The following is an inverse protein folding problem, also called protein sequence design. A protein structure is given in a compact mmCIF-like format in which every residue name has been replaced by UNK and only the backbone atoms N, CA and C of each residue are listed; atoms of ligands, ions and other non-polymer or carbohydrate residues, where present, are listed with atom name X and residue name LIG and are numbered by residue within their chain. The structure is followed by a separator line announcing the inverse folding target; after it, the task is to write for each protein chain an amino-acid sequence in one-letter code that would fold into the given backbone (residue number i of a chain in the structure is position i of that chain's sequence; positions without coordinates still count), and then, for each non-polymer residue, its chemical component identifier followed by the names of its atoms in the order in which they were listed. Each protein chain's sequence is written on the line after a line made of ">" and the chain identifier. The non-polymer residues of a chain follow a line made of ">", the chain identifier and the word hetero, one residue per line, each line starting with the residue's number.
data_IF_287306397742
#
_entry.id   IF_287306397742
#
_cell.length_a   1.000
_cell.length_b   1.000
_cell.length_c   1.000
_cell.angle_alpha   90.00
_cell.angle_beta   90.00
_cell.angle_gamma   90.00
#
_symmetry.space_group_name_H-M   'P 1'
#
loop_
_entity.id
_entity.type
_entity.pdbx_description
1 polymer ?
#
# COMPACT_ATOMS: atom_id res chain seq x y z
N UNK A 1 58.29 -26.33 5.12
CA UNK A 1 58.44 -26.69 4.23
C UNK A 1 57.49 -27.35 3.51
N UNK A 2 57.38 -26.61 2.19
CA UNK A 2 57.89 -25.68 1.27
C UNK A 2 57.49 -24.74 1.21
N UNK A 3 58.02 -22.99 1.36
CA UNK A 3 58.63 -22.60 0.70
C UNK A 3 58.87 -22.69 -1.10
N UNK A 4 59.33 -21.57 -1.65
CA UNK A 4 58.58 -19.84 -2.02
C UNK A 4 59.53 -19.25 -3.33
N UNK A 5 58.68 -18.45 -3.69
CA UNK A 5 59.17 -17.50 -4.26
C UNK A 5 59.64 -17.62 -6.23
N UNK A 6 59.15 -17.00 -7.05
CA UNK A 6 59.66 -15.99 -7.55
C UNK A 6 58.59 -15.95 -9.20
N UNK A 7 58.65 -15.02 -9.59
CA UNK A 7 59.13 -13.43 -9.80
C UNK A 7 59.75 -12.98 -11.67
N UNK A 8 59.26 -12.32 -12.17
CA UNK A 8 59.91 -11.37 -13.45
C UNK A 8 59.05 -11.78 -14.58
N UNK A 9 58.33 -10.76 -15.09
CA UNK A 9 59.01 -9.58 -15.30
C UNK A 9 58.80 -9.39 -17.23
N UNK A 10 57.96 -8.44 -17.84
CA UNK A 10 58.52 -7.13 -18.39
C UNK A 10 57.33 -6.95 -19.72
N UNK A 11 57.10 -5.72 -19.87
CA UNK A 11 56.83 -5.28 -21.09
C UNK A 11 55.92 -4.05 -21.55
N UNK A 12 56.36 -2.59 -21.29
CA UNK A 12 56.21 -1.47 -21.76
C UNK A 12 55.94 -1.62 -23.39
N UNK A 13 54.69 -0.93 -23.80
CA UNK A 13 54.67 -0.33 -25.27
C UNK A 13 53.35 0.16 -25.54
N UNK A 14 53.17 1.42 -25.53
CA UNK A 14 53.04 2.54 -26.18
C UNK A 14 52.42 3.49 -26.57
N UNK A 15 52.52 4.75 -26.92
CA UNK A 15 51.50 5.55 -28.08
C UNK A 15 50.41 6.30 -27.32
N UNK A 16 50.20 7.15 -26.97
CA UNK A 16 48.90 8.23 -27.53
C UNK A 16 48.52 9.29 -28.47
N UNK A 17 47.46 9.83 -27.98
CA UNK A 17 47.22 11.31 -29.13
C UNK A 17 45.78 11.43 -30.11
N UNK A 18 44.50 11.84 -29.28
CA UNK A 18 43.41 12.52 -29.76
C UNK A 18 42.88 13.40 -28.85
N UNK A 19 43.18 14.39 -29.13
CA UNK A 19 42.40 15.51 -29.15
C UNK A 19 41.06 15.92 -30.14
N UNK A 20 39.55 16.32 -29.37
CA UNK A 20 38.69 16.92 -29.95
C UNK A 20 37.73 17.14 -29.15
N UNK A 21 37.36 18.00 -29.02
CA UNK A 21 35.85 18.30 -28.35
C UNK A 21 34.83 18.27 -29.22
N UNK A 22 33.43 18.02 -28.55
CA UNK A 22 32.31 18.41 -29.10
C UNK A 22 31.65 18.36 -27.74
N UNK A 23 31.05 19.86 -27.65
CA UNK A 23 30.34 20.30 -26.58
C UNK A 23 29.09 19.85 -27.20
N UNK A 24 28.28 18.90 -27.09
CA UNK A 24 26.77 19.01 -27.08
C UNK A 24 26.53 18.39 -26.10
N UNK A 25 25.66 19.83 -25.39
CA UNK A 25 24.43 19.97 -24.09
C UNK A 25 23.26 19.57 -24.45
N UNK A 26 23.25 18.14 -24.77
CA UNK A 26 21.52 17.20 -25.32
C UNK A 26 20.63 17.50 -23.81
N UNK A 27 19.97 18.49 -23.94
CA UNK A 27 19.25 18.65 -22.03
C UNK A 27 19.23 17.27 -21.76
N UNK A 28 19.37 17.88 -20.49
CA UNK A 28 19.48 16.66 -19.24
C UNK A 28 17.49 17.42 -18.38
N UNK A 29 16.20 17.03 -19.67
CA UNK A 29 15.45 16.70 -18.59
C UNK A 29 15.06 16.06 -17.61
N UNK A 30 15.48 15.70 -16.77
CA UNK A 30 15.36 15.12 -15.59
C UNK A 30 14.12 15.62 -14.88
N UNK A 31 13.02 15.39 -15.11
CA UNK A 31 12.07 15.61 -13.63
C UNK A 31 12.64 15.70 -12.70
N UNK A 32 12.37 16.55 -12.08
CA UNK A 32 12.97 17.58 -10.66
C UNK A 32 13.47 16.13 -10.14
N UNK A 33 14.35 15.86 -9.11
CA UNK A 33 14.97 15.68 -8.19
C UNK A 33 13.78 16.18 -6.93
N UNK A 34 13.15 15.39 -6.06
CA UNK A 34 12.99 16.54 -5.20
C UNK A 34 13.74 16.70 -3.74
N UNK A 35 13.88 17.75 -3.61
CA UNK A 35 14.72 18.17 -2.39
C UNK A 35 14.16 17.69 -1.31
N UNK A 36 15.12 17.40 -0.59
CA UNK A 36 15.11 16.96 1.23
C UNK A 36 13.60 18.09 1.91
N UNK A 37 14.25 19.64 1.35
CA UNK A 37 13.22 19.99 1.82
C UNK A 37 11.73 20.64 1.29
N UNK A 38 11.70 19.85 0.02
CA UNK A 38 10.31 19.56 -0.57
C UNK A 38 9.60 18.52 -0.15
N UNK A 39 10.39 17.48 0.71
CA UNK A 39 9.47 16.47 1.52
C UNK A 39 9.38 16.83 3.00
N UNK A 40 10.21 17.91 3.46
CA UNK A 40 9.78 18.49 4.88
C UNK A 40 7.98 19.16 4.68
N UNK A 41 8.53 20.08 3.65
CA UNK A 41 6.76 20.97 3.17
C UNK A 41 6.12 19.66 2.79
N UNK A 42 5.92 19.06 2.05
CA UNK A 42 4.88 18.28 1.85
C UNK A 42 4.06 17.37 2.96
N UNK A 43 5.16 16.76 4.22
CA UNK A 43 4.76 16.31 5.23
C UNK A 43 3.96 17.11 5.88
N UNK A 44 4.54 18.65 6.15
CA UNK A 44 3.67 19.49 6.33
C UNK A 44 2.04 19.73 6.16
N UNK A 45 2.14 20.12 5.05
CA UNK A 45 1.22 20.44 3.74
C UNK A 45 0.15 19.02 4.11
N UNK A 46 0.93 18.06 3.84
CA UNK A 46 -0.26 16.87 4.02
C UNK A 46 -0.66 16.33 5.78
N UNK A 47 -0.47 17.40 6.74
CA UNK A 47 -0.42 17.17 8.05
C UNK A 47 0.35 15.63 9.29
N UNK A 48 1.26 15.73 8.36
CA UNK A 48 1.84 14.44 9.13
C UNK A 48 2.37 14.98 10.58
N UNK A 49 2.20 14.03 11.58
CA UNK A 49 2.77 13.87 12.68
C UNK A 49 3.43 12.75 12.71
N UNK A 50 4.32 12.85 13.72
CA UNK A 50 5.07 11.40 13.88
C UNK A 50 4.46 10.85 15.32
N UNK A 51 4.14 11.55 16.21
CA UNK A 51 3.62 11.27 17.47
C UNK A 51 1.88 10.75 17.71
N UNK A 52 1.19 10.58 16.53
CA UNK A 52 -0.61 10.80 16.21
C UNK A 52 -0.06 9.52 15.23
N UNK A 53 0.91 9.46 14.22
CA UNK A 53 1.02 7.95 13.26
C UNK A 53 1.75 6.81 13.37
N UNK A 54 1.03 6.09 12.73
CA UNK A 54 1.57 4.48 12.70
C UNK A 54 3.32 4.18 12.09
N UNK A 55 3.22 5.77 11.40
CA UNK A 55 4.50 5.89 10.48
C UNK A 55 5.88 6.49 11.18
N UNK A 56 6.63 5.93 11.40
CA UNK A 56 7.89 6.98 11.13
C UNK A 56 8.11 7.99 10.72
N UNK A 57 8.76 9.03 10.86
CA UNK A 57 9.13 10.52 9.78
C UNK A 57 10.10 9.79 8.86
N UNK A 58 11.04 8.47 8.79
CA UNK A 58 11.55 8.35 7.96
C UNK A 58 10.92 7.07 6.64
N UNK A 59 9.81 6.59 7.08
CA UNK A 59 9.21 6.13 6.79
C UNK A 59 7.90 6.88 6.11
N UNK A 60 7.05 7.96 6.64
CA UNK A 60 6.33 8.82 5.55
C UNK A 60 7.70 9.63 5.08
N UNK A 61 8.60 10.05 4.92
CA UNK A 61 9.66 10.49 3.70
C UNK A 61 9.96 9.69 2.53
N UNK A 62 9.93 8.49 3.29
CA UNK A 62 9.98 7.27 2.09
C UNK A 62 9.14 7.07 1.09
N UNK A 63 8.01 7.12 1.90
CA UNK A 63 6.50 7.04 1.08
C UNK A 63 6.33 8.44 0.10
N UNK A 64 6.53 9.43 0.18
CA UNK A 64 6.61 10.82 -0.34
C UNK A 64 7.09 10.95 -1.71
N UNK A 65 8.28 10.49 -1.27
CA UNK A 65 9.26 10.37 -2.48
C UNK A 65 9.08 9.35 -3.41
N UNK A 66 8.38 8.17 -3.04
CA UNK A 66 8.17 7.27 -4.04
C UNK A 66 7.39 7.44 -5.19
N UNK A 67 5.90 8.08 -4.12
CA UNK A 67 4.54 9.36 -5.07
C UNK A 67 5.21 10.20 -5.94
N UNK A 68 6.19 10.69 -5.72
CA UNK A 68 6.97 11.91 -6.86
C UNK A 68 7.45 10.72 -7.67
N UNK A 69 7.64 9.42 -7.50
CA UNK A 69 8.33 8.50 -8.74
C UNK A 69 10.06 8.30 -8.57
N UNK A 70 10.37 8.91 -7.22
CA UNK A 70 11.70 8.40 -6.82
C UNK A 70 12.37 7.19 -6.84
N UNK A 71 13.44 6.96 -7.49
CA UNK A 71 13.39 5.33 -7.35
C UNK A 71 14.49 4.91 -6.25
N UNK A 72 14.63 3.96 -5.55
CA UNK A 72 14.99 3.38 -4.49
C UNK A 72 16.21 3.95 -4.11
N UNK A 73 17.17 3.40 -5.49
CA UNK A 73 18.25 3.83 -5.41
C UNK A 73 18.95 5.37 -4.97
N UNK A 74 18.18 6.12 -5.37
CA UNK A 74 18.28 7.61 -5.78
C UNK A 74 17.84 8.04 -4.21
N UNK A 75 16.79 7.41 -3.51
CA UNK A 75 16.46 7.85 -2.32
C UNK A 75 17.37 7.55 -1.34
N UNK A 76 17.98 6.03 -1.33
CA UNK A 76 19.30 5.49 -0.92
C UNK A 76 20.49 6.77 -0.64
N UNK A 77 20.80 7.51 -1.69
CA UNK A 77 21.82 8.58 -1.96
C UNK A 77 21.47 9.44 -0.89
N UNK A 78 19.73 10.04 -1.73
CA UNK A 78 19.73 11.26 -0.62
C UNK A 78 19.60 11.00 0.80
N UNK A 79 19.43 9.96 1.31
CA UNK A 79 19.20 9.92 2.15
C UNK A 79 20.36 9.01 3.71
N UNK A 80 20.69 8.66 2.26
CA UNK A 80 22.83 8.53 3.13
C UNK A 80 22.61 6.88 3.48
N UNK A 81 21.89 6.13 3.09
CA UNK A 81 21.80 4.99 3.07
C UNK A 81 21.62 3.80 2.27
N UNK A 82 21.27 2.24 2.34
CA UNK A 82 21.66 1.37 1.78
C UNK A 82 20.08 1.07 0.60
N UNK A 83 20.23 1.07 -0.46
CA UNK A 83 19.38 0.65 -1.40
C UNK A 83 18.23 -0.49 -0.49
N UNK A 84 18.95 -1.48 -0.08
CA UNK A 84 18.73 -2.49 1.16
C UNK A 84 17.48 -2.09 1.83
N UNK A 85 17.87 -1.18 2.84
CA UNK A 85 17.51 -0.66 4.29
C UNK A 85 16.28 0.37 3.67
N UNK A 86 16.55 1.45 2.24
CA UNK A 86 15.10 1.78 1.86
C UNK A 86 13.78 1.35 1.37
N UNK A 87 14.39 0.17 0.80
CA UNK A 87 13.50 -1.34 0.57
C UNK A 87 12.94 -1.85 1.45
N UNK A 88 13.51 -1.96 2.73
CA UNK A 88 12.67 -2.77 4.15
C UNK A 88 11.63 -1.67 4.31
N UNK A 89 12.34 -0.15 4.99
CA UNK A 89 11.52 1.03 4.95
C UNK A 89 10.14 1.05 4.24
N UNK A 90 10.30 1.25 2.91
CA UNK A 90 9.17 1.36 2.28
C UNK A 90 8.44 -0.04 2.60
N UNK A 91 8.59 -0.75 2.07
CA UNK A 91 7.87 -2.28 2.71
C UNK A 91 7.63 -2.14 4.30
N UNK A 92 8.18 -1.93 5.23
CA UNK A 92 7.47 -1.59 6.53
C UNK A 92 6.29 -0.79 6.60
N UNK A 93 6.94 0.70 6.00
CA UNK A 93 5.60 2.03 5.56
C UNK A 93 4.75 1.15 4.87
N UNK A 94 4.28 0.37 3.59
CA UNK A 94 3.16 0.06 3.13
C UNK A 94 2.43 -0.83 3.90
N UNK A 95 2.79 -1.58 4.78
CA UNK A 95 2.16 -2.61 5.71
C UNK A 95 1.48 -1.90 7.01
N UNK A 96 2.16 -0.89 7.28
CA UNK A 96 1.50 -0.30 8.29
C UNK A 96 0.56 0.52 8.08
N UNK A 97 0.55 0.71 6.82
CA UNK A 97 -0.65 1.64 6.40
C UNK A 97 -1.85 0.78 6.06
N UNK A 98 -1.26 -0.44 5.69
CA UNK A 98 -2.72 -2.03 5.22
C UNK A 98 -3.00 -1.92 6.69
N UNK A 99 -2.61 -2.42 7.52
CA UNK A 99 -2.65 -2.79 8.83
C UNK A 99 -3.47 -1.63 9.73
N UNK A 100 -2.71 -0.21 9.35
CA UNK A 100 -4.31 0.92 10.19
C UNK A 100 -5.30 0.90 9.35
N UNK A 101 -5.50 0.95 8.14
CA UNK A 101 -6.80 0.61 6.96
C UNK A 101 -7.70 -0.23 7.97
N UNK A 102 -7.00 -1.62 7.70
CA UNK A 102 -7.85 -2.60 8.26
C UNK A 102 -8.80 -2.62 9.72
N UNK A 103 -7.44 -1.89 10.57
CA UNK A 103 -7.54 -1.57 12.43
C UNK A 103 -8.96 -0.29 12.26
N UNK A 104 -8.67 0.66 11.07
CA UNK A 104 -10.01 1.29 11.66
C UNK A 104 -11.25 0.91 10.41
N UNK A 105 -11.02 0.08 9.66
CA UNK A 105 -12.50 -0.84 8.70
C UNK A 105 -12.45 -2.01 10.36
N UNK A 106 -11.70 -2.66 11.22
CA UNK A 106 -12.82 -3.19 12.19
C UNK A 106 -13.15 -2.30 13.25
N UNK A 107 -12.17 -1.27 13.25
CA UNK A 107 -13.74 -0.69 14.20
C UNK A 107 -14.91 0.30 13.82
N UNK A 108 -14.70 0.65 12.65
CA UNK A 108 -16.09 1.00 12.03
C UNK A 108 -16.99 -0.18 11.76
N UNK A 109 -16.35 -1.66 11.61
CA UNK A 109 -17.15 -2.49 12.19
C UNK A 109 -17.65 -2.53 12.98
N UNK A 110 -17.09 -2.49 14.32
CA UNK A 110 -17.56 -2.93 15.48
C UNK A 110 -18.72 -1.63 16.18
N UNK A 111 -18.33 -0.22 15.73
CA UNK A 111 -19.03 0.85 15.63
C UNK A 111 -20.35 0.80 14.53
N UNK A 112 -20.59 -0.18 13.74
CA UNK A 112 -21.34 -0.29 12.75
C UNK A 112 -22.99 -0.84 13.51
N UNK A 113 -23.80 0.25 13.08
CA UNK A 113 -25.21 -0.04 14.20
C UNK A 113 -25.87 -1.11 13.51
N UNK A 114 -25.93 -2.09 11.78
CA UNK A 114 -25.90 -2.48 11.66
C UNK A 114 -25.06 -3.84 11.67
N UNK A 115 -25.32 -4.94 12.08
CA UNK A 115 -24.34 -6.03 11.57
C UNK A 115 -25.25 -7.31 10.80
N UNK A 116 -25.64 -7.79 9.89
CA UNK A 116 -26.21 -9.10 9.73
C UNK A 116 -25.22 -10.27 9.54
N UNK A 117 -25.61 -11.25 10.32
CA UNK A 117 -24.73 -12.51 9.82
C UNK A 117 -25.41 -13.15 8.62
N UNK A 118 -25.24 -13.97 7.65
CA UNK A 118 -25.78 -14.93 6.85
C UNK A 118 -24.76 -15.86 6.88
N UNK A 119 -26.31 -17.03 7.53
CA UNK A 119 -25.92 -18.16 7.50
C UNK A 119 -25.59 -19.27 6.13
N UNK A 120 -24.86 -20.24 6.69
CA UNK A 120 -24.24 -21.05 5.56
C UNK A 120 -26.07 -21.95 5.01
N UNK A 121 -26.00 -21.88 3.59
CA UNK A 121 -26.76 -22.64 3.10
C UNK A 121 -28.22 -21.08 2.62
N UNK A 122 -27.83 -19.93 3.12
CA UNK A 122 -28.33 -18.79 2.38
C UNK A 122 -28.43 -18.40 1.02
N UNK A 123 -29.23 -18.39 0.65
CA UNK A 123 -29.54 -17.36 -1.07
C UNK A 123 -29.10 -16.27 -0.91
N UNK A 124 -28.39 -15.87 -1.96
CA UNK A 124 -27.53 -14.45 -1.98
C UNK A 124 -28.03 -13.54 -2.18
N UNK A 125 -29.18 -13.80 -3.01
CA UNK A 125 -30.45 -13.28 -3.60
C UNK A 125 -31.28 -12.09 -2.47
N UNK A 126 -31.30 -12.86 -1.11
CA UNK A 126 -32.04 -12.45 -0.12
C UNK A 126 -31.09 -11.62 1.24
N UNK A 127 -30.00 -11.99 0.64
CA UNK A 127 -29.26 -11.01 1.56
C UNK A 127 -29.52 -9.58 1.20
N UNK A 128 -29.39 -8.90 0.07
CA UNK A 128 -29.93 -7.26 0.22
C UNK A 128 -31.19 -6.56 0.88
N UNK A 129 -32.25 -7.87 0.94
CA UNK A 129 -33.09 -7.03 1.52
C UNK A 129 -32.96 -7.17 3.05
N UNK A 130 -32.54 -8.30 3.89
CA UNK A 130 -31.97 -8.34 5.25
C UNK A 130 -31.13 -7.49 5.08
N UNK A 131 -30.11 -6.93 4.51
CA UNK A 131 -29.46 -5.36 4.84
C UNK A 131 -29.89 -4.44 5.15
N UNK A 132 -31.30 -4.03 3.83
CA UNK A 132 -31.94 -3.02 4.29
C UNK A 132 -33.07 -2.69 5.33
N UNK A 133 -33.42 -3.64 5.16
CA UNK A 133 -34.40 -3.60 6.60
C UNK A 133 -33.79 -3.54 7.74
N UNK A 134 -32.63 -4.15 8.24
CA UNK A 134 -31.42 -3.91 9.25
C UNK A 134 -31.16 -2.44 8.83
N UNK A 135 -30.66 -1.93 8.21
CA UNK A 135 -30.55 -0.45 8.08
C UNK A 135 -31.70 0.24 8.23
N UNK A 136 -33.09 0.12 7.81
CA UNK A 136 -33.90 0.46 7.99
C UNK A 136 -34.39 0.74 9.81
N UNK A 137 -34.01 0.07 10.47
CA UNK A 137 -34.45 0.05 11.61
C UNK A 137 -33.22 0.75 12.54
N UNK A 138 -32.04 0.73 11.73
CA UNK A 138 -31.04 1.19 12.62
C UNK A 138 -30.90 2.76 11.92
N UNK A 139 -31.99 2.89 11.29
CA UNK A 139 -32.01 4.38 10.63
C UNK A 139 -30.22 4.93 9.71
N UNK A 140 -30.15 3.89 9.49
CA UNK A 140 -28.93 4.43 8.28
C UNK A 140 -29.69 4.27 6.95
N UNK A 141 -28.89 5.09 5.67
CA UNK A 141 -28.89 5.04 4.13
C UNK A 141 -28.11 4.02 3.97
N UNK A 142 -28.16 2.80 3.10
CA UNK A 142 -27.67 2.18 2.37
C UNK A 142 -27.04 3.05 1.09
N UNK A 143 -25.94 3.10 1.02
CA UNK A 143 -25.70 3.81 -0.15
C UNK A 143 -25.49 3.00 -2.10
N UNK A 144 -25.89 1.93 -1.71
CA UNK A 144 -25.55 0.65 -2.74
C UNK A 144 -26.85 0.05 -3.15
N UNK A 145 -27.11 -0.07 -4.62
CA UNK A 145 -28.12 -0.94 -5.11
C UNK A 145 -27.87 -2.09 -4.88
N UNK A 146 -29.30 -3.48 -4.70
CA UNK A 146 -28.94 -4.38 -4.70
C UNK A 146 -28.04 -5.40 -5.82
N UNK A 147 -28.13 -4.93 -6.86
CA UNK A 147 -26.66 -5.72 -7.17
C UNK A 147 -25.35 -5.60 -6.93
N UNK A 148 -25.23 -3.86 -6.59
CA UNK A 148 -24.07 -3.64 -6.32
C UNK A 148 -23.53 -4.17 -5.00
N UNK A 149 -24.51 -4.38 -4.10
CA UNK A 149 -24.51 -5.28 -2.55
C UNK A 149 -24.22 -6.51 -2.51
N UNK A 150 -24.69 -7.54 -3.90
CA UNK A 150 -24.32 -8.44 -4.25
C UNK A 150 -22.88 -9.01 -4.96
N UNK A 151 -22.61 -7.88 -5.44
CA UNK A 151 -21.17 -8.14 -6.21
C UNK A 151 -19.94 -8.07 -5.08
N UNK A 152 -20.60 -6.97 -4.42
CA UNK A 152 -19.53 -6.36 -2.77
C UNK A 152 -19.43 -7.95 -1.96
N UNK A 153 -20.67 -8.41 -1.91
CA UNK A 153 -20.69 -9.59 -1.07
C UNK A 153 -20.05 -10.58 -1.51
N UNK A 154 -20.28 -10.88 -3.04
CA UNK A 154 -19.29 -12.16 -3.46
C UNK A 154 -17.70 -11.76 -4.47
N UNK A 155 -17.44 -10.67 -4.18
CA UNK A 155 -15.91 -10.13 -4.44
C UNK A 155 -15.13 -10.35 -3.10
N UNK A 156 -15.79 -9.84 -2.25
CA UNK A 156 -15.47 -10.10 -0.66
C UNK A 156 -15.76 -11.48 -0.08
N UNK A 157 -16.08 -12.04 -0.37
CA UNK A 157 -16.47 -13.15 0.31
C UNK A 157 -15.49 -14.66 -0.56
N UNK A 158 -15.33 -14.20 -1.73
CA UNK A 158 -14.47 -15.23 -2.56
C UNK A 158 -15.03 -16.56 -2.60
N UNK A 159 -14.22 -17.64 -2.43
CA UNK A 159 -14.71 -19.39 -2.43
C UNK A 159 -15.80 -19.32 -1.23
N UNK A 160 -15.76 -18.37 -0.35
CA UNK A 160 -17.47 -19.03 0.74
C UNK A 160 -18.54 -18.52 0.17
N UNK A 161 -18.64 -18.10 -1.64
CA UNK A 161 -20.06 -18.08 -2.26
C UNK A 161 -19.80 -18.48 -3.22
N UNK A 162 -20.81 -19.94 -3.52
CA UNK A 162 -20.96 -20.43 -5.04
C UNK A 162 -21.49 -20.47 -6.14
N UNK A 163 -21.89 -19.40 -6.80
CA UNK A 163 -23.31 -19.21 -7.49
C UNK A 163 -23.99 -18.29 -6.46
N UNK A 164 -25.23 -19.00 -6.22
CA UNK A 164 -26.08 -18.04 -5.56
C UNK A 164 -25.82 -18.69 -4.43
N UNK A 165 -25.63 -19.52 -3.56
CA UNK A 165 -25.51 -20.07 -2.34
C UNK A 165 -24.19 -19.65 -1.42
N UNK A 166 -24.18 -19.09 -0.05
CA UNK A 166 -23.61 -18.73 0.68
C UNK A 166 -22.91 -20.13 1.59
N UNK A 167 -21.54 -20.63 1.41
CA UNK A 167 -21.42 -21.90 1.80
C UNK A 167 -20.84 -21.59 3.33
N UNK A 168 -19.99 -21.00 3.53
CA UNK A 168 -19.72 -20.50 4.93
C UNK A 168 -20.10 -19.35 5.47
N UNK A 169 -20.60 -18.91 7.16
CA UNK A 169 -20.88 -17.90 7.04
C UNK A 169 -20.18 -16.38 7.12
N UNK A 170 -21.25 -15.34 6.77
CA UNK A 170 -20.95 -14.31 6.05
C UNK A 170 -21.01 -13.01 7.45
N UNK A 171 -19.90 -12.04 7.81
CA UNK A 171 -20.81 -11.45 8.59
C UNK A 171 -20.55 -9.96 7.41
N UNK A 172 -22.00 -9.50 7.41
CA UNK A 172 -22.07 -8.39 6.77
C UNK A 172 -22.54 -6.82 7.50
N UNK A 173 -21.92 -5.93 7.54
CA UNK A 173 -21.78 -4.73 8.27
C UNK A 173 -22.29 -3.49 7.21
N UNK A 174 -22.95 -2.66 7.95
CA UNK A 174 -23.09 -1.21 7.35
C UNK A 174 -22.69 -0.34 8.20
N UNK A 175 -21.91 0.66 7.77
CA UNK A 175 -21.46 1.84 8.60
C UNK A 175 -22.78 2.85 8.56
N UNK A 176 -22.84 3.82 9.31
CA UNK A 176 -23.50 5.12 9.52
C UNK A 176 -23.17 5.76 7.85
N UNK A 177 -21.87 5.68 7.61
CA UNK A 177 -21.67 6.69 5.81
C UNK A 177 -22.45 5.46 5.04
N UNK A 178 -23.18 4.69 5.09
CA UNK A 178 -23.61 3.62 4.11
C UNK A 178 -22.69 2.48 3.58
N UNK A 179 -21.24 2.91 3.86
CA UNK A 179 -20.33 1.54 3.25
C UNK A 179 -20.71 0.11 3.94
N UNK A 180 -20.76 -0.75 2.72
CA UNK A 180 -20.82 -1.94 3.01
C UNK A 180 -19.68 -2.55 3.25
N UNK A 181 -19.40 -3.27 4.43
CA UNK A 181 -18.31 -4.32 4.70
C UNK A 181 -18.44 -5.92 5.10
N UNK A 182 -17.67 -6.97 4.19
CA UNK A 182 -18.53 -8.25 3.95
C UNK A 182 -17.24 -8.82 5.01
N UNK A 183 -17.51 -9.62 5.57
CA UNK A 183 -15.86 -10.54 6.18
C UNK A 183 -16.75 -12.20 6.22
N UNK A 184 -15.71 -12.74 6.11
CA UNK A 184 -16.31 -14.36 6.59
C UNK A 184 -16.52 -14.32 8.44
N UNK A 185 -17.41 -14.91 9.02
CA UNK A 185 -17.47 -15.12 10.30
C UNK A 185 -16.51 -15.97 10.33
N UNK A 186 -16.03 -16.18 11.51
CA UNK A 186 -15.28 -16.88 12.18
C UNK A 186 -15.89 -17.84 13.45
N UNK A 187 -16.28 -18.55 13.38
CA UNK A 187 -16.92 -19.42 14.56
C UNK A 187 -15.79 -19.68 15.28
#
# INVERSE_FOLDING_TARGET
>A
MDDAERDGGDSADGSGTGNGGSEDAAGSDTPGLASTADVDEILAETGFDADESVLTRRQAEVLVLREQGVRQSEIASMLGTSRANVSSVESSARRNVERARETVAFAEALAAPVRITVEAGADLYDVPKQVYDACDEAGVKVNRTAPELMKAISDAAGDAVQGREVREPLLVGVTTGGRVQVRRSVD
#
